data_IF_402302942143
#
_entry.id   IF_402302942143
#
_cell.length_a   1.000
_cell.length_b   1.000
_cell.length_c   1.000
_cell.angle_alpha   90.00
_cell.angle_beta   90.00
_cell.angle_gamma   90.00
#
_symmetry.space_group_name_H-M   'P 1'
#
loop_
_entity.id
_entity.type
_entity.pdbx_description
1 polymer ?
#
# COMPACT_ATOMS: atom_id res chain seq x y z
N UNK A 1 -72.44 55.17 28.69
CA UNK A 1 -71.66 54.06 28.79
C UNK A 1 -71.32 52.72 27.87
N UNK A 2 -69.92 53.18 26.91
CA UNK A 2 -69.58 51.78 25.84
C UNK A 2 -69.08 51.20 26.35
N UNK A 3 -69.21 50.03 25.99
CA UNK A 3 -68.52 48.38 26.40
C UNK A 3 -67.60 48.26 25.22
N UNK A 4 -66.32 47.96 25.65
CA UNK A 4 -65.20 47.87 24.73
C UNK A 4 -65.07 46.03 24.96
N UNK A 5 -65.55 45.70 23.61
CA UNK A 5 -65.01 44.39 23.31
C UNK A 5 -63.79 43.80 24.02
N UNK A 6 -63.33 42.87 24.07
CA UNK A 6 -62.40 42.19 24.72
C UNK A 6 -61.59 41.43 23.18
N UNK A 7 -60.84 41.79 22.70
CA UNK A 7 -59.69 40.72 21.46
C UNK A 7 -58.90 39.79 22.41
N UNK A 8 -58.99 38.66 22.11
CA UNK A 8 -57.83 37.25 22.44
C UNK A 8 -57.13 37.70 21.02
N UNK A 9 -56.02 37.48 21.38
CA UNK A 9 -54.45 37.44 20.69
C UNK A 9 -54.87 35.79 20.53
N UNK A 10 -54.74 35.15 19.60
CA UNK A 10 -54.78 33.56 19.40
C UNK A 10 -53.53 33.28 18.92
N UNK A 11 -52.21 33.37 20.02
CA UNK A 11 -50.62 33.06 19.76
C UNK A 11 -50.90 31.63 19.01
N UNK A 12 -50.64 32.16 17.28
CA UNK A 12 -50.17 31.25 15.95
C UNK A 12 -48.76 30.25 16.49
N UNK A 13 -48.73 29.63 17.45
CA UNK A 13 -46.89 29.07 17.49
C UNK A 13 -46.46 27.96 16.10
N UNK A 14 -45.89 28.66 14.92
CA UNK A 14 -45.69 28.30 14.05
C UNK A 14 -44.63 27.65 14.56
N UNK A 15 -44.71 25.78 14.64
CA UNK A 15 -43.26 25.16 14.58
C UNK A 15 -42.84 25.10 13.54
N UNK A 16 -41.76 25.65 13.09
CA UNK A 16 -40.61 25.07 11.93
C UNK A 16 -39.96 24.30 12.40
N UNK A 17 -41.03 22.98 11.09
CA UNK A 17 -39.48 21.62 11.23
C UNK A 17 -39.30 22.06 10.07
N UNK A 18 -37.88 22.31 10.66
CA UNK A 18 -36.48 22.11 10.21
C UNK A 18 -36.07 20.61 9.20
N UNK A 19 -37.24 20.43 8.53
CA UNK A 19 -36.38 19.11 7.58
C UNK A 19 -35.35 19.47 7.27
N UNK A 20 -34.22 18.56 7.57
CA UNK A 20 -32.37 18.55 7.61
C UNK A 20 -32.79 17.85 6.49
N UNK A 21 -32.81 18.03 5.06
CA UNK A 21 -31.66 16.87 4.34
C UNK A 21 -30.84 16.32 4.57
N UNK A 22 -30.56 15.38 5.00
CA UNK A 22 -29.84 14.39 4.85
C UNK A 22 -29.79 14.20 3.44
N UNK A 23 -28.35 15.38 2.70
CA UNK A 23 -27.92 14.55 1.61
C UNK A 23 -26.98 13.45 1.94
N UNK A 24 -27.43 12.08 1.26
CA UNK A 24 -27.27 10.92 1.75
C UNK A 24 -26.28 11.04 0.30
N UNK A 25 -24.78 11.53 0.35
CA UNK A 25 -23.74 11.66 -0.59
C UNK A 25 -24.28 9.70 -1.21
N UNK A 26 -25.37 10.18 -2.42
CA UNK A 26 -25.14 9.30 -2.80
C UNK A 26 -24.04 8.55 -3.81
N UNK A 27 -23.20 7.64 -2.76
CA UNK A 27 -22.08 7.30 -3.52
C UNK A 27 -22.04 6.84 -5.22
N UNK A 28 -22.00 7.17 -6.08
CA UNK A 28 -22.11 6.96 -7.46
C UNK A 28 -21.72 5.37 -7.34
N UNK A 29 -22.48 4.95 -7.61
CA UNK A 29 -22.21 3.08 -8.05
C UNK A 29 -21.17 2.91 -9.04
N UNK A 30 -19.50 3.08 -8.67
CA UNK A 30 -18.83 2.73 -9.88
C UNK A 30 -18.59 1.35 -10.16
N UNK A 31 -18.82 1.22 -11.13
CA UNK A 31 -18.41 -0.63 -11.70
C UNK A 31 -17.52 -1.12 -11.59
N UNK A 32 -16.24 -0.32 -10.48
CA UNK A 32 -15.11 -0.74 -10.49
C UNK A 32 -14.64 -0.06 -8.80
N UNK A 33 -14.77 -1.01 -7.75
CA UNK A 33 -14.57 -0.33 -6.61
C UNK A 33 -12.92 0.33 -6.51
N UNK A 34 -12.52 0.71 -5.77
CA UNK A 34 -11.40 0.95 -4.89
C UNK A 34 -10.94 0.09 -4.12
N UNK A 35 -9.36 -0.31 -4.60
CA UNK A 35 -8.88 -0.93 -3.41
C UNK A 35 -7.27 -0.53 -3.28
N UNK A 36 -6.53 -0.80 -1.86
CA UNK A 36 -5.31 -0.51 -2.15
C UNK A 36 -4.64 -1.88 -1.17
N UNK A 37 -3.53 -2.07 -1.17
CA UNK A 37 -2.42 -3.27 -0.76
C UNK A 37 -1.20 -1.74 0.01
N UNK A 38 -0.97 -2.77 0.18
CA UNK A 38 0.48 -2.27 1.37
C UNK A 38 1.29 -3.26 2.10
N UNK A 39 2.98 -3.11 1.70
CA UNK A 39 3.73 -3.80 2.24
C UNK A 39 4.98 -3.37 2.53
N UNK A 40 5.81 -3.19 3.84
CA UNK A 40 6.52 -2.81 4.23
C UNK A 40 7.63 -3.75 5.00
N UNK A 41 8.73 -3.65 4.01
CA UNK A 41 9.59 -4.60 3.80
C UNK A 41 11.13 -3.73 4.70
N UNK A 42 12.12 -4.58 5.56
CA UNK A 42 13.20 -3.86 6.29
C UNK A 42 12.70 -2.35 6.12
N UNK A 43 11.81 -1.31 6.65
CA UNK A 43 11.52 -0.19 6.67
C UNK A 43 11.36 0.44 5.29
N UNK A 44 10.79 -0.16 4.32
CA UNK A 44 10.46 0.27 3.22
C UNK A 44 9.12 -0.10 2.87
N UNK A 45 8.25 0.94 2.80
CA UNK A 45 6.91 0.81 2.34
C UNK A 45 6.65 1.15 0.70
N UNK A 46 5.82 -0.18 0.55
CA UNK A 46 5.70 0.07 -0.96
C UNK A 46 4.12 0.10 -0.88
N UNK A 47 3.15 1.06 -1.68
CA UNK A 47 1.58 0.75 -1.81
C UNK A 47 1.06 0.95 -3.10
N UNK A 48 0.29 0.10 -3.14
CA UNK A 48 -0.20 0.49 -4.55
C UNK A 48 -1.97 0.90 -4.85
N UNK A 49 -2.86 1.75 -4.93
CA UNK A 49 -3.87 2.26 -4.95
C UNK A 49 -4.54 2.27 -6.62
N UNK A 50 -5.83 1.46 -7.01
CA UNK A 50 -6.32 0.52 -8.00
C UNK A 50 -7.89 0.74 -7.58
N UNK A 51 -8.54 0.61 -8.90
CA UNK A 51 -9.81 0.53 -9.07
C UNK A 51 -9.87 -1.12 -9.40
N UNK A 52 -10.77 -2.05 -9.19
CA UNK A 52 -11.13 -3.72 -9.41
C UNK A 52 -12.04 -3.46 -10.37
N UNK A 53 -11.82 -3.89 -11.84
CA UNK A 53 -12.89 -4.46 -12.31
C UNK A 53 -12.84 -5.80 -12.71
N UNK A 54 -13.93 -6.23 -12.90
CA UNK A 54 -14.22 -7.64 -12.81
C UNK A 54 -14.57 -8.34 -14.25
N UNK A 55 -14.05 -9.30 -14.19
CA UNK A 55 -13.93 -10.26 -15.73
C UNK A 55 -15.48 -10.44 -16.05
N UNK A 56 -16.36 -10.80 -15.38
CA UNK A 56 -17.84 -11.03 -15.99
C UNK A 56 -17.66 -11.90 -16.84
N UNK A 57 -16.90 -13.22 -17.15
CA UNK A 57 -17.03 -14.00 -17.78
C UNK A 57 -16.23 -13.67 -19.45
N UNK A 58 -15.93 -12.24 -19.43
CA UNK A 58 -15.22 -11.86 -21.04
C UNK A 58 -13.79 -12.53 -20.96
N UNK A 59 -13.56 -12.79 -22.54
CA UNK A 59 -11.90 -12.97 -23.00
C UNK A 59 -11.42 -11.26 -22.52
N UNK A 60 -10.17 -11.41 -21.98
CA UNK A 60 -9.13 -10.24 -20.82
C UNK A 60 -8.54 -9.53 -22.09
N UNK A 61 -7.03 -10.53 -21.82
CA UNK A 61 -5.97 -9.89 -22.78
C UNK A 61 -5.91 -10.72 -24.49
N UNK A 62 -6.38 -9.79 -25.17
CA UNK A 62 -6.34 -9.93 -26.48
C UNK A 62 -7.51 -9.56 -27.15
N UNK A 63 -8.18 -9.02 -26.28
CA UNK A 63 -10.00 -9.07 -26.32
C UNK A 63 -10.31 -7.54 -25.44
N UNK A 64 -10.63 -7.63 -24.46
CA UNK A 64 -11.20 -6.35 -23.75
C UNK A 64 -9.92 -5.49 -23.58
N UNK A 65 -8.73 -5.97 -23.18
CA UNK A 65 -7.04 -5.41 -23.27
C UNK A 65 -6.33 -6.15 -24.41
N UNK A 66 -6.35 -5.01 -25.41
CA UNK A 66 -5.82 -5.76 -26.73
C UNK A 66 -4.82 -5.50 -26.42
N UNK A 67 -4.03 -6.48 -27.49
CA UNK A 67 -2.46 -6.77 -27.51
C UNK A 67 -1.62 -5.26 -27.84
N UNK A 68 -0.41 -4.98 -27.37
CA UNK A 68 0.69 -3.82 -27.76
C UNK A 68 -0.28 -2.63 -27.30
N UNK A 69 -1.31 -2.28 -26.56
CA UNK A 69 -2.09 -1.54 -26.21
C UNK A 69 -1.82 -1.15 -24.96
N UNK A 70 -1.05 0.10 -24.32
CA UNK A 70 -0.97 0.61 -23.09
C UNK A 70 -2.35 1.01 -22.31
N UNK A 71 -2.37 -0.11 -21.44
CA UNK A 71 -3.29 0.20 -20.66
C UNK A 71 -2.80 0.40 -19.15
N UNK A 72 -4.21 1.05 -18.25
CA UNK A 72 -3.67 0.66 -16.94
C UNK A 72 -4.34 -0.27 -16.17
N UNK A 73 -3.66 -1.20 -15.30
CA UNK A 73 -3.77 -2.72 -15.17
C UNK A 73 -4.95 -2.03 -13.55
N UNK A 74 -5.94 -1.71 -13.79
CA UNK A 74 -7.18 -0.98 -12.78
C UNK A 74 -8.38 -0.49 -14.07
N UNK A 75 -8.61 0.29 -13.17
CA UNK A 75 -9.85 1.29 -14.34
C UNK A 75 -10.09 2.35 -13.52
N UNK A 76 -10.93 3.29 -13.98
CA UNK A 76 -11.05 4.98 -13.97
C UNK A 76 -9.75 5.40 -14.01
N UNK A 77 -9.47 6.17 -12.27
CA UNK A 77 -7.66 6.91 -12.28
C UNK A 77 -7.23 5.52 -12.84
N UNK A 78 -5.70 5.85 -13.38
CA UNK A 78 -4.71 4.45 -13.02
C UNK A 78 -4.36 4.35 -12.28
N UNK A 79 -3.66 3.19 -12.26
CA UNK A 79 -3.66 2.39 -10.83
C UNK A 79 -2.01 3.33 -10.24
N UNK A 80 -1.68 3.14 -8.93
CA UNK A 80 -0.66 4.01 -8.29
C UNK A 80 0.38 2.87 -7.86
N UNK A 81 1.76 2.95 -8.20
CA UNK A 81 2.63 2.54 -7.17
C UNK A 81 3.24 3.86 -6.56
N UNK A 82 3.55 4.18 -5.04
CA UNK A 82 4.35 4.38 -4.31
C UNK A 82 5.48 3.76 -3.45
N UNK A 83 6.28 4.18 -3.39
CA UNK A 83 7.61 3.85 -2.52
C UNK A 83 8.17 4.74 -1.68
N UNK A 84 8.73 4.94 -1.06
CA UNK A 84 9.42 5.61 -0.07
C UNK A 84 10.81 5.91 0.05
N UNK A 85 11.14 4.57 -0.22
CA UNK A 85 12.65 4.94 -0.20
C UNK A 85 12.65 4.14 -2.43
N UNK A 86 14.10 4.07 -2.22
CA UNK A 86 14.40 3.48 -3.39
C UNK A 86 14.32 2.16 -3.73
N UNK A 87 13.61 1.45 -4.51
CA UNK A 87 13.40 -0.23 -4.76
C UNK A 87 14.12 -0.54 -6.00
N UNK A 88 14.41 -1.48 -5.94
CA UNK A 88 14.76 -2.61 -7.18
C UNK A 88 13.18 -3.98 -7.89
N UNK A 89 12.60 -3.31 -9.22
CA UNK A 89 11.93 -3.92 -9.50
C UNK A 89 12.20 -4.63 -10.63
N UNK A 90 11.88 -6.47 -10.66
CA UNK A 90 12.69 -7.09 -11.38
C UNK A 90 14.00 -6.93 -12.09
N UNK A 91 14.84 -6.16 -10.84
CA UNK A 91 16.16 -5.62 -11.36
C UNK A 91 16.41 -4.63 -12.56
N UNK A 92 14.99 -3.88 -11.83
CA UNK A 92 15.28 -2.52 -12.65
C UNK A 92 15.17 -1.41 -11.24
N UNK A 93 16.27 -0.33 -11.04
CA UNK A 93 16.22 0.55 -10.36
C UNK A 93 14.73 1.46 -10.39
N UNK A 94 14.12 1.91 -9.37
CA UNK A 94 12.70 2.88 -9.35
C UNK A 94 13.41 3.35 -8.00
N UNK A 95 13.21 4.90 -8.26
CA UNK A 95 13.28 5.37 -7.23
C UNK A 95 12.05 6.31 -6.31
N UNK A 96 12.75 6.29 -4.95
CA UNK A 96 11.58 6.75 -3.97
C UNK A 96 10.40 8.17 -4.66
N UNK A 97 9.29 7.49 -4.81
CA UNK A 97 8.66 8.67 -5.30
C UNK A 97 6.90 7.79 -5.97
N UNK A 98 6.09 8.43 -6.03
CA UNK A 98 4.62 8.10 -6.71
C UNK A 98 4.34 8.22 -8.15
N UNK A 99 4.16 6.90 -8.71
CA UNK A 99 3.93 6.72 -10.26
C UNK A 99 2.60 6.30 -10.65
N UNK A 100 2.43 6.40 -11.71
CA UNK A 100 1.03 5.69 -12.05
C UNK A 100 1.89 4.52 -13.04
N UNK A 101 0.90 3.58 -12.68
CA UNK A 101 0.84 2.31 -13.01
C UNK A 101 0.07 2.03 -14.56
N UNK A 102 1.51 1.64 -15.43
CA UNK A 102 0.91 1.14 -16.99
C UNK A 102 1.54 -0.11 -17.49
N UNK A 103 0.98 -0.79 -18.29
CA UNK A 103 1.21 -2.14 -19.03
C UNK A 103 0.46 -1.94 -20.24
N UNK A 104 1.61 -2.64 -20.88
CA UNK A 104 1.42 -3.37 -22.77
C UNK A 104 1.58 -4.70 -22.54
N UNK A 105 0.45 -5.43 -22.44
CA UNK A 105 0.15 -6.70 -22.96
C UNK A 105 0.55 -6.88 -24.47
N UNK A 106 1.86 -8.11 -24.30
CA UNK A 106 2.21 -8.66 -25.69
C UNK A 106 1.39 -9.94 -26.22
N UNK A 107 1.52 -10.61 -27.55
CA UNK A 107 1.06 -11.78 -27.62
C UNK A 107 2.44 -12.61 -27.25
N UNK A 108 3.13 -12.58 -26.36
CA UNK A 108 3.98 -13.41 -25.95
C UNK A 108 4.58 -13.59 -24.16
N UNK A 109 5.56 -14.53 -24.28
CA UNK A 109 5.95 -14.55 -22.87
C UNK A 109 5.95 -13.07 -22.23
N UNK A 110 6.38 -12.23 -22.54
CA UNK A 110 6.97 -11.23 -22.02
C UNK A 110 6.31 -9.71 -22.01
N UNK A 111 5.27 -9.47 -21.16
CA UNK A 111 4.54 -7.48 -21.22
C UNK A 111 5.72 -6.53 -20.60
N UNK A 112 4.95 -5.36 -20.92
CA UNK A 112 5.83 -4.33 -20.54
C UNK A 112 5.15 -3.56 -19.28
N UNK A 113 5.83 -3.61 -18.08
CA UNK A 113 5.41 -2.48 -17.28
C UNK A 113 5.91 -1.40 -17.29
N UNK A 114 5.33 -0.13 -17.44
CA UNK A 114 5.79 1.11 -16.90
C UNK A 114 5.19 1.92 -15.69
N UNK A 115 6.07 2.44 -15.62
CA UNK A 115 5.97 3.48 -14.01
C UNK A 115 6.46 4.78 -14.85
N UNK A 116 5.11 5.83 -14.59
CA UNK A 116 5.33 7.30 -15.39
C UNK A 116 5.42 8.24 -13.81
N UNK A 117 5.99 8.90 -14.10
CA UNK A 117 6.15 10.14 -12.92
C UNK A 117 5.12 11.24 -12.23
N UNK A 118 4.07 11.25 -13.68
CA UNK A 118 2.60 11.37 -13.54
C UNK A 118 1.67 10.41 -12.78
N UNK A 119 1.49 10.91 -11.49
CA UNK A 119 0.66 9.88 -11.22
C UNK A 119 -0.93 9.55 -11.43
N UNK A 120 -1.41 11.07 -11.51
CA UNK A 120 -2.76 11.55 -11.50
C UNK A 120 -3.39 11.31 -13.02
N UNK A 121 -3.11 10.62 -13.55
CA UNK A 121 -3.59 10.07 -14.64
C UNK A 121 -5.06 9.31 -14.94
N UNK A 122 -5.92 9.64 -15.68
CA UNK A 122 -7.18 8.37 -16.11
C UNK A 122 -6.91 7.83 -17.10
N UNK A 123 -7.66 6.75 -16.87
CA UNK A 123 -7.22 5.38 -18.09
C UNK A 123 -7.42 5.87 -18.93
N UNK A 124 -7.73 6.59 -19.72
CA UNK A 124 -7.49 6.55 -21.07
C UNK A 124 -6.81 7.97 -21.54
N UNK A 125 -6.10 8.64 -20.54
CA UNK A 125 -4.95 9.88 -20.82
C UNK A 125 -3.99 8.84 -20.35
N UNK A 126 -3.67 7.98 -21.58
CA UNK A 126 -2.43 7.22 -21.84
C UNK A 126 -0.75 7.94 -21.61
N UNK A 127 -0.11 7.79 -20.45
CA UNK A 127 0.88 8.51 -20.82
C UNK A 127 1.73 8.80 -22.14
N UNK A 128 1.92 9.98 -22.75
CA UNK A 128 2.91 10.13 -23.76
C UNK A 128 4.38 9.42 -23.35
N UNK A 129 5.10 9.31 -24.30
CA UNK A 129 6.76 8.93 -24.18
C UNK A 129 7.55 9.73 -23.68
N UNK A 130 7.31 9.99 -22.44
CA UNK A 130 8.00 11.13 -21.38
C UNK A 130 9.24 10.46 -20.65
N UNK A 131 10.27 11.34 -20.70
CA UNK A 131 11.27 11.64 -19.93
C UNK A 131 10.78 10.99 -18.57
N UNK A 132 11.91 10.32 -17.98
CA UNK A 132 11.76 9.98 -16.47
C UNK A 132 10.88 8.31 -16.52
N UNK A 133 10.12 7.90 -17.47
CA UNK A 133 9.40 6.89 -17.79
C UNK A 133 10.35 5.47 -17.04
N UNK A 134 10.38 4.34 -16.01
CA UNK A 134 10.72 3.54 -16.19
C UNK A 134 9.87 2.00 -16.52
N UNK A 135 10.55 1.30 -17.49
CA UNK A 135 10.00 0.24 -17.99
C UNK A 135 10.96 -1.02 -17.44
N UNK A 136 9.90 -1.88 -17.23
CA UNK A 136 10.31 -3.47 -16.60
C UNK A 136 9.49 -4.49 -17.14
N UNK A 137 10.44 -5.23 -17.29
CA UNK A 137 9.74 -6.32 -18.43
C UNK A 137 8.91 -7.17 -16.99
N UNK A 138 7.94 -7.87 -17.65
CA UNK A 138 7.16 -8.79 -16.71
C UNK A 138 6.51 -10.11 -17.33
N UNK A 139 6.71 -11.14 -16.46
CA UNK A 139 6.11 -12.71 -17.36
C UNK A 139 5.20 -12.70 -16.46
N UNK A 140 3.95 -12.85 -17.54
CA UNK A 140 2.60 -13.04 -17.05
C UNK A 140 2.43 -15.04 -16.92
N UNK A 141 2.10 -15.29 -16.36
CA UNK A 141 1.70 -16.52 -15.94
C UNK A 141 0.52 -17.38 -15.72
N UNK A 142 0.13 -18.26 -16.26
CA UNK A 142 -1.26 -18.78 -15.83
C UNK A 142 -1.85 -18.90 -14.39
N UNK A 143 -2.66 -18.57 -13.57
CA UNK A 143 -3.39 -19.10 -12.38
C UNK A 143 -4.65 -19.13 -12.49
N UNK A 144 -5.13 -19.73 -11.08
CA UNK A 144 -6.44 -19.97 -11.00
C UNK A 144 -7.08 -18.52 -11.05
N UNK A 145 -8.65 -18.58 -11.74
CA UNK A 145 -9.55 -17.46 -12.13
C UNK A 145 -9.94 -16.75 -10.72
N UNK A 146 -9.66 -15.24 -10.96
CA UNK A 146 -9.83 -14.26 -10.38
C UNK A 146 -10.61 -13.28 -10.84
N UNK A 147 -12.18 -13.46 -10.35
CA UNK A 147 -12.77 -12.45 -10.44
C UNK A 147 -12.51 -11.06 -11.00
N UNK A 148 -12.53 -10.42 -10.01
CA UNK A 148 -11.45 -9.13 -9.37
C UNK A 148 -10.27 -8.49 -9.81
N UNK A 149 -9.77 -8.11 -10.75
CA UNK A 149 -8.93 -7.40 -10.99
C UNK A 149 -7.88 -7.32 -9.32
N UNK A 150 -6.78 -7.67 -8.98
CA UNK A 150 -6.05 -7.43 -7.68
C UNK A 150 -5.01 -7.45 -7.75
N UNK A 151 -4.47 -6.87 -7.33
CA UNK A 151 -2.93 -6.61 -6.56
C UNK A 151 -2.73 -6.97 -5.12
N UNK A 152 -1.44 -7.72 -5.10
CA UNK A 152 -1.34 -8.30 -3.45
C UNK A 152 0.17 -8.45 -3.61
N UNK A 153 0.60 -8.54 -1.94
CA UNK A 153 2.01 -9.21 -1.87
C UNK A 153 1.94 -10.86 -0.86
N UNK A 154 1.64 -11.39 -2.57
CA UNK A 154 1.54 -12.86 -1.99
C UNK A 154 2.95 -13.59 -1.64
N UNK A 155 3.82 -13.18 -1.43
CA UNK A 155 5.04 -13.78 -0.67
C UNK A 155 5.83 -12.34 -0.65
N UNK A 156 6.77 -12.65 1.00
CA UNK A 156 7.30 -11.57 1.38
C UNK A 156 8.33 -11.78 2.22
N UNK A 157 9.62 -11.96 1.77
CA UNK A 157 10.36 -12.34 3.02
C UNK A 157 11.84 -11.29 3.23
N UNK A 158 12.03 -10.69 4.62
CA UNK A 158 13.74 -9.61 5.02
C UNK A 158 12.96 -8.74 3.78
N UNK A 159 13.94 -8.46 2.91
CA UNK A 159 14.27 -7.35 2.02
C UNK A 159 13.83 -7.33 0.95
N UNK A 160 12.79 -8.86 0.47
CA UNK A 160 12.09 -9.10 -0.90
C UNK A 160 10.88 -9.27 -0.25
N UNK A 161 10.14 -9.12 -1.65
CA UNK A 161 8.92 -9.32 -1.74
C UNK A 161 8.43 -9.74 -3.13
N UNK A 162 7.08 -10.39 -3.43
CA UNK A 162 6.55 -10.62 -4.64
C UNK A 162 5.15 -9.42 -4.97
N UNK A 163 5.07 -8.90 -5.69
CA UNK A 163 4.09 -7.92 -6.07
C UNK A 163 3.66 -8.41 -7.33
N UNK A 164 2.34 -8.81 -7.28
CA UNK A 164 1.26 -9.78 -8.09
C UNK A 164 0.10 -8.83 -8.53
N UNK A 165 -0.34 -8.72 -9.66
CA UNK A 165 -1.24 -8.43 -10.36
C UNK A 165 -1.96 -9.70 -10.69
N UNK A 166 -3.45 -10.02 -10.28
CA UNK A 166 -4.61 -10.74 -11.06
C UNK A 166 -5.55 -10.61 -11.20
N UNK A 167 -5.82 -11.43 -12.94
CA UNK A 167 -7.33 -10.99 -13.22
C UNK A 167 -6.86 -11.91 -14.66
N UNK A 168 -8.61 -12.39 -14.16
CA UNK A 168 -9.30 -14.01 -15.09
C UNK A 168 -8.45 -14.78 -14.55
N UNK A 169 -7.57 -15.45 -15.39
CA UNK A 169 -6.62 -16.52 -15.29
C UNK A 169 -5.28 -16.13 -15.64
N UNK A 170 -5.14 -14.71 -15.21
CA UNK A 170 -3.82 -14.42 -15.54
C UNK A 170 -3.36 -14.03 -13.81
N UNK A 171 -1.92 -14.14 -13.79
CA UNK A 171 -0.87 -13.30 -12.96
C UNK A 171 0.04 -12.94 -13.41
N UNK A 172 0.41 -11.81 -12.77
CA UNK A 172 1.69 -10.84 -13.73
C UNK A 172 2.60 -10.62 -12.08
N UNK A 173 3.67 -11.56 -11.55
CA UNK A 173 4.35 -10.98 -10.67
C UNK A 173 5.70 -10.28 -10.94
N UNK A 174 5.64 -9.33 -10.25
CA UNK A 174 6.82 -8.64 -9.52
C UNK A 174 7.80 -8.57 -8.57
N UNK A 175 8.87 -9.44 -8.76
CA UNK A 175 10.10 -9.14 -7.93
C UNK A 175 10.47 -7.80 -7.50
N UNK A 176 10.24 -7.40 -6.09
CA UNK A 176 10.89 -6.30 -5.78
C UNK A 176 11.43 -6.85 -4.00
N UNK A 177 13.00 -5.77 -5.00
CA UNK A 177 13.83 -5.91 -3.25
C UNK A 177 14.03 -4.08 -3.08
N UNK A 178 14.15 -4.54 -1.60
CA UNK A 178 14.31 -3.12 -1.05
C UNK A 178 15.66 -3.32 -0.27
N UNK A 179 16.64 -1.71 -0.12
CA UNK A 179 18.11 -1.49 0.50
C UNK A 179 17.70 -2.29 1.82
N UNK A 180 18.71 -2.86 2.03
CA UNK A 180 18.63 -3.54 3.75
C UNK A 180 18.47 -1.95 4.45
N UNK A 181 18.02 -2.10 5.80
CA UNK A 181 17.88 -0.80 6.48
C UNK A 181 19.48 -1.07 7.15
N UNK A 182 20.43 -0.05 6.74
CA UNK A 182 21.52 -0.28 7.73
C UNK A 182 21.35 0.60 9.24
N UNK A 183 21.56 -0.79 10.11
CA UNK A 183 21.48 -0.40 11.53
C UNK A 183 21.90 0.88 11.81
N UNK A 184 21.60 1.59 12.96
CA UNK A 184 22.46 3.01 13.23
C UNK A 184 24.08 2.53 13.98
N UNK A 185 24.71 2.92 13.18
CA UNK A 185 26.27 2.87 14.04
C UNK A 185 26.53 3.70 14.89
N UNK A 186 26.78 3.10 16.18
CA UNK A 186 27.11 3.81 17.33
C UNK A 186 28.41 3.77 17.58
N UNK A 187 28.86 5.21 17.35
CA UNK A 187 30.58 5.86 17.21
C UNK A 187 31.27 5.00 18.72
N UNK A 188 32.22 4.60 18.53
CA UNK A 188 32.78 4.12 19.80
C UNK A 188 32.76 4.31 20.89
N UNK A 189 33.12 5.72 20.60
CA UNK A 189 33.04 6.87 22.17
C UNK A 189 32.01 6.71 22.69
N UNK A 190 31.06 6.16 21.78
CA UNK A 190 29.19 6.75 22.40
C UNK A 190 28.83 4.99 23.39
N UNK A 191 29.51 3.64 22.88
CA UNK A 191 28.93 2.71 23.28
C UNK A 191 28.96 2.79 24.65
N UNK A 192 30.39 2.84 25.26
CA UNK A 192 30.02 3.13 26.75
C UNK A 192 28.75 3.70 27.64
N UNK A 193 28.24 4.39 26.66
CA UNK A 193 27.08 4.54 27.36
C UNK A 193 25.66 3.63 27.38
N UNK A 194 25.82 2.92 26.34
CA UNK A 194 25.30 2.25 26.06
C UNK A 194 24.82 0.61 26.69
N UNK A 195 25.92 0.40 27.04
CA UNK A 195 26.45 -0.71 27.88
C UNK A 195 25.50 -0.88 29.24
N UNK A 196 25.02 -2.26 29.85
CA UNK A 196 24.55 -2.21 30.60
C UNK A 196 22.76 -3.16 30.36
N UNK A 197 22.15 -3.51 31.82
CA UNK A 197 20.41 -4.02 31.72
C UNK A 197 19.86 -3.10 32.22
N UNK A 198 18.68 -3.17 31.27
CA UNK A 198 17.37 -2.27 31.21
C UNK A 198 16.20 -2.99 31.41
N UNK A 199 15.66 -2.75 32.30
CA UNK A 199 14.07 -2.88 32.81
C UNK A 199 13.27 -2.44 31.85
N UNK A 200 12.57 -3.16 30.70
CA UNK A 200 11.80 -2.85 30.17
C UNK A 200 10.51 -2.47 30.60
N UNK A 201 9.69 -1.19 30.34
CA UNK A 201 8.33 -1.00 30.96
C UNK A 201 7.27 -1.63 29.87
N UNK A 202 6.99 -2.89 30.20
CA UNK A 202 5.56 -3.62 28.91
C UNK A 202 4.50 -3.01 28.89
N UNK A 203 4.60 -2.45 27.57
CA UNK A 203 2.88 -2.29 27.35
C UNK A 203 2.22 -3.20 27.51
N UNK A 204 1.15 -2.82 28.52
CA UNK A 204 0.01 -3.59 28.87
C UNK A 204 -1.14 -4.14 27.69
N UNK A 205 -1.06 -5.21 27.60
CA UNK A 205 -1.86 -6.11 26.68
C UNK A 205 -1.04 -6.96 25.32
N UNK A 206 0.35 -6.59 25.34
CA UNK A 206 1.27 -7.04 24.03
C UNK A 206 1.78 -8.46 24.37
N UNK A 207 1.37 -9.12 25.90
CA UNK A 207 2.23 -10.70 26.07
C UNK A 207 3.56 -10.97 26.53
N UNK A 208 4.28 -9.38 26.47
CA UNK A 208 5.28 -10.37 27.42
C UNK A 208 5.30 -10.17 28.47
N UNK A 209 6.87 -11.00 29.28
CA UNK A 209 6.64 -11.26 31.05
C UNK A 209 6.83 -9.69 31.43
N UNK A 210 6.28 -9.22 32.58
CA UNK A 210 6.32 -8.58 33.72
C UNK A 210 7.97 -8.26 33.68
N UNK A 211 8.55 -8.98 34.03
CA UNK A 211 10.07 -8.96 34.23
C UNK A 211 10.87 -8.58 33.28
N UNK A 212 10.33 -8.44 31.77
CA UNK A 212 11.26 -8.33 30.90
C UNK A 212 12.34 -7.33 30.98
N UNK A 213 13.88 -7.65 30.70
CA UNK A 213 14.94 -7.14 30.15
C UNK A 213 15.95 -6.97 29.52
N UNK A 214 16.47 -5.66 29.11
CA UNK A 214 17.45 -5.57 28.29
C UNK A 214 18.51 -5.67 28.59
N UNK A 215 19.59 -6.94 28.49
CA UNK A 215 21.22 -6.36 28.51
C UNK A 215 21.91 -6.73 27.33
N UNK A 216 22.57 -5.31 27.09
CA UNK A 216 23.48 -4.64 25.94
C UNK A 216 24.94 -4.72 26.62
N UNK A 217 25.48 -5.98 25.54
CA UNK A 217 26.77 -5.45 25.76
C UNK A 217 27.87 -5.55 24.54
N UNK A 218 28.68 -5.50 24.79
CA UNK A 218 29.99 -4.87 23.40
C UNK A 218 30.31 -6.15 22.79
N UNK A 219 30.48 -6.67 21.90
CA UNK A 219 31.39 -8.04 21.18
C UNK A 219 31.77 -7.63 19.82
N UNK A 220 33.04 -7.46 19.59
CA UNK A 220 33.88 -7.33 18.56
C UNK A 220 33.88 -5.78 17.89
N UNK A 221 33.49 -4.79 18.82
CA UNK A 221 32.87 -3.37 18.17
C UNK A 221 32.02 -2.56 17.48
N UNK A 222 30.87 -4.12 18.07
CA UNK A 222 29.41 -3.93 18.01
C UNK A 222 28.61 -4.07 19.54
N UNK A 223 27.38 -3.13 19.25
CA UNK A 223 26.70 -3.38 20.62
C UNK A 223 25.64 -4.85 20.32
N UNK A 224 25.19 -5.85 21.07
CA UNK A 224 24.23 -6.54 21.17
C UNK A 224 23.26 -6.79 22.35
N UNK A 225 22.20 -6.93 22.35
CA UNK A 225 21.25 -7.06 22.84
C UNK A 225 20.91 -8.79 23.17
N UNK A 226 20.75 -8.77 24.71
CA UNK A 226 19.90 -9.79 25.08
C UNK A 226 18.32 -9.57 25.94
N UNK A 227 17.60 -10.30 25.50
CA UNK A 227 16.65 -10.86 26.45
C UNK A 227 16.18 -12.42 26.88
N UNK A 228 15.50 -12.31 28.21
CA UNK A 228 15.56 -13.37 28.88
C UNK A 228 14.64 -14.40 28.14
N UNK A 229 13.94 -14.11 27.13
CA UNK A 229 12.91 -14.95 26.43
C UNK A 229 12.99 -14.74 24.64
N UNK A 230 13.31 -15.57 23.85
CA UNK A 230 13.30 -15.19 22.63
C UNK A 230 12.04 -14.89 22.01
N UNK A 231 12.16 -13.99 21.08
CA UNK A 231 11.78 -13.33 20.53
C UNK A 231 10.94 -14.06 18.83
N UNK A 232 11.70 -15.02 18.70
CA UNK A 232 11.54 -16.18 17.84
C UNK A 232 12.24 -17.41 18.42
N UNK A 233 12.07 -18.77 17.93
CA UNK A 233 13.19 -19.83 18.67
C UNK A 233 14.78 -19.81 17.78
N UNK A 234 15.41 -19.33 18.50
CA UNK A 234 16.66 -19.19 17.94
C UNK A 234 17.58 -17.63 17.47
N UNK A 235 16.47 -16.67 18.14
CA UNK A 235 17.10 -15.05 17.80
C UNK A 235 18.03 -14.90 18.49
N UNK A 236 18.90 -14.56 18.71
CA UNK A 236 19.29 -13.56 19.28
C UNK A 236 19.64 -12.25 19.32
N UNK A 237 18.98 -11.33 19.54
CA UNK A 237 18.61 -10.29 18.64
C UNK A 237 20.52 -9.33 18.41
N UNK A 238 20.57 -9.12 17.69
CA UNK A 238 21.82 -8.97 17.43
C UNK A 238 21.62 -7.55 16.98
N UNK A 239 22.12 -6.27 17.47
CA UNK A 239 21.72 -4.94 17.11
C UNK A 239 23.01 -4.82 16.04
N UNK A 240 23.67 -4.60 14.97
CA UNK A 240 24.71 -4.49 14.47
C UNK A 240 24.90 -2.99 14.07
#
# INVERSE_FOLDING_TARGET
MKILPHFRVAACAATLLTLAHAMGASGQIRGSEAGTVSQTLDGTTIAMAYSRPSARGRALFGALVPWDVVWTPGANWATTLEADKDVRMNGVDVPAGKYSVWMIPHEGPTWTLTLNPEPKLFHFQKPDSADGQIHIAVQPEDAPHTEMLTWSFPAVSGDAAVLQMRWGTTAVPVKVLVPPTKPPIVAAEDRALYLGTYDLDVIDGVGYPTDAWLEVTERDGMLRGRMPFPIHPGDELEFD
#
